data_IF_990638684614
#
_entry.id   IF_990638684614
#
_cell.length_a   1.000
_cell.length_b   1.000
_cell.length_c   1.000
_cell.angle_alpha   90.00
_cell.angle_beta   90.00
_cell.angle_gamma   90.00
#
_symmetry.space_group_name_H-M   'P 1'
#
loop_
_entity.id
_entity.type
_entity.pdbx_description
1 polymer ?
#
# COMPACT_ATOMS: atom_id res chain seq x y z
N UNK A 1 -8.51 14.24 -17.83
CA UNK A 1 -8.73 14.26 -19.47
C UNK A 1 -8.03 14.92 -19.76
N UNK A 2 -7.26 14.41 -20.58
CA UNK A 2 -6.45 14.98 -21.65
C UNK A 2 -6.48 15.31 -23.56
N UNK A 3 -6.52 16.43 -23.42
CA UNK A 3 -6.66 16.51 -25.25
C UNK A 3 -5.44 16.98 -25.99
N UNK A 4 -4.71 16.05 -27.05
CA UNK A 4 -4.24 16.12 -28.02
C UNK A 4 -4.43 16.46 -29.26
N UNK A 5 -4.04 18.04 -29.60
CA UNK A 5 -3.77 18.44 -31.16
C UNK A 5 -3.16 17.97 -31.49
N UNK A 6 -2.78 17.27 -33.10
CA UNK A 6 -2.15 17.09 -34.08
C UNK A 6 -2.45 17.99 -35.34
N UNK A 7 -1.54 19.01 -35.34
CA UNK A 7 -1.18 19.93 -36.79
C UNK A 7 -0.05 19.31 -37.34
N UNK A 8 -0.69 18.72 -38.76
CA UNK A 8 0.18 18.81 -39.89
C UNK A 8 0.01 20.00 -41.11
N UNK A 9 1.69 20.83 -40.93
CA UNK A 9 1.30 21.51 -42.16
C UNK A 9 2.45 21.09 -43.37
N UNK A 10 2.00 21.71 -44.43
CA UNK A 10 2.76 21.69 -45.62
C UNK A 10 4.05 22.53 -45.79
N UNK A 11 4.62 22.38 -47.24
CA UNK A 11 5.27 23.79 -47.02
C UNK A 11 5.12 24.81 -47.87
N UNK A 12 3.95 24.83 -48.29
CA UNK A 12 2.87 25.61 -48.86
C UNK A 12 2.27 26.64 -47.76
N UNK A 13 2.49 26.37 -46.44
CA UNK A 13 1.48 27.25 -45.91
C UNK A 13 0.25 26.46 -45.26
N UNK A 14 -0.35 25.67 -45.61
CA UNK A 14 -1.56 24.74 -45.54
C UNK A 14 -1.30 24.35 -44.18
N UNK A 15 -2.31 23.51 -43.64
CA UNK A 15 -2.42 22.90 -42.66
C UNK A 15 -3.63 22.75 -42.17
N UNK A 16 -4.08 21.37 -41.70
CA UNK A 16 -4.53 20.30 -40.96
C UNK A 16 -4.33 20.09 -39.45
N UNK A 17 -5.81 19.45 -38.45
CA UNK A 17 -5.61 19.79 -37.17
C UNK A 17 -6.48 18.62 -36.65
N UNK A 18 -6.18 17.78 -36.28
CA UNK A 18 -6.90 16.52 -35.45
C UNK A 18 -7.00 16.65 -33.66
N UNK A 19 -7.80 16.02 -33.15
CA UNK A 19 -8.06 16.45 -32.07
C UNK A 19 -7.96 14.97 -31.50
N UNK A 20 -7.04 14.36 -30.50
CA UNK A 20 -7.33 12.78 -29.85
C UNK A 20 -7.62 13.31 -28.65
N UNK A 21 -8.33 12.57 -27.66
CA UNK A 21 -8.83 12.50 -26.36
C UNK A 21 -8.15 11.14 -25.26
N UNK A 22 -7.53 11.32 -24.34
CA UNK A 22 -6.99 10.10 -23.66
C UNK A 22 -7.72 10.68 -22.58
N UNK A 23 -8.20 9.41 -21.59
CA UNK A 23 -9.04 9.16 -20.62
C UNK A 23 -7.91 8.38 -19.78
N UNK A 24 -7.46 9.05 -18.46
CA UNK A 24 -6.22 8.73 -17.54
C UNK A 24 -7.35 8.23 -16.52
N UNK A 25 -7.76 6.65 -16.12
CA UNK A 25 -8.52 6.09 -15.41
C UNK A 25 -7.37 5.98 -14.14
N UNK A 26 -7.95 6.66 -12.65
CA UNK A 26 -7.58 6.11 -11.17
C UNK A 26 -7.22 4.40 -11.28
N UNK A 27 -5.50 4.15 -11.09
CA UNK A 27 -5.48 2.38 -10.82
C UNK A 27 -6.67 2.09 -10.13
N UNK A 28 -7.45 0.53 -10.70
CA UNK A 28 -8.27 0.54 -9.97
C UNK A 28 -7.71 -0.33 -8.31
N UNK A 29 -6.58 -0.94 -8.60
CA UNK A 29 -5.99 -1.50 -7.87
C UNK A 29 -5.33 -0.70 -6.50
N UNK A 30 -5.30 1.06 -6.44
CA UNK A 30 -4.80 1.61 -5.35
C UNK A 30 -5.30 1.54 -3.92
N UNK A 31 -6.38 1.28 -4.19
CA UNK A 31 -7.14 0.97 -2.71
C UNK A 31 -6.65 -0.53 -2.14
N UNK A 32 -6.34 -1.12 -3.22
CA UNK A 32 -5.75 -2.49 -2.59
C UNK A 32 -4.33 -2.71 -2.22
N UNK A 33 -3.40 -1.57 -2.61
CA UNK A 33 -1.53 -1.44 -2.22
C UNK A 33 -1.73 -1.25 -0.86
N UNK A 34 -0.53 -2.14 -0.46
CA UNK A 34 -0.22 -2.00 1.14
C UNK A 34 1.23 -1.79 1.14
N UNK A 35 1.70 -1.63 2.01
CA UNK A 35 3.14 -1.09 2.12
C UNK A 35 3.66 -1.70 3.51
N UNK A 36 5.01 -2.06 3.18
CA UNK A 36 5.90 -2.49 4.06
C UNK A 36 7.16 -2.26 4.90
N UNK A 37 6.98 -1.83 5.79
CA UNK A 37 8.53 -0.99 6.55
C UNK A 37 9.15 -2.07 6.93
N UNK A 38 10.32 -2.43 6.11
CA UNK A 38 11.67 -3.50 6.16
C UNK A 38 12.42 -2.93 7.07
N UNK A 39 13.61 -3.62 8.43
CA UNK A 39 14.37 -3.49 8.53
C UNK A 39 15.82 -4.37 7.91
N UNK A 40 16.48 -3.51 7.11
CA UNK A 40 17.05 -4.09 5.83
C UNK A 40 17.92 -2.53 5.39
N UNK A 41 19.56 -3.39 5.47
CA UNK A 41 20.70 -2.03 4.75
C UNK A 41 20.42 -1.91 3.22
N UNK A 42 19.93 -1.14 2.50
CA UNK A 42 19.11 -1.09 1.37
C UNK A 42 20.97 -1.09 0.45
N UNK A 43 22.12 -1.14 0.88
CA UNK A 43 23.17 -1.60 0.30
C UNK A 43 23.27 -3.26 0.09
N UNK A 44 22.73 -3.61 1.40
CA UNK A 44 22.80 -5.25 1.36
C UNK A 44 21.64 -6.31 1.16
N UNK A 45 20.55 -5.34 0.27
CA UNK A 45 19.47 -6.17 -0.15
C UNK A 45 19.62 -6.50 -1.60
N UNK A 46 20.43 -7.72 -1.63
CA UNK A 46 20.22 -8.62 -3.35
C UNK A 46 19.33 -8.88 -3.88
N UNK A 47 19.24 -8.90 -5.08
CA UNK A 47 18.10 -9.19 -6.39
C UNK A 47 17.62 -10.83 -5.46
N UNK A 48 18.03 -12.11 -5.15
CA UNK A 48 17.68 -13.27 -4.67
C UNK A 48 16.85 -13.41 -2.97
N UNK A 49 16.89 -12.41 -2.44
CA UNK A 49 16.65 -11.86 -0.98
C UNK A 49 15.05 -11.18 -1.39
N UNK A 50 15.15 -10.27 -2.47
CA UNK A 50 13.91 -9.73 -3.25
C UNK A 50 12.86 -10.89 -3.62
N UNK A 51 13.32 -11.85 -4.65
CA UNK A 51 12.97 -12.58 -4.95
C UNK A 51 11.92 -13.58 -3.84
N UNK A 52 12.95 -14.01 -3.02
CA UNK A 52 12.56 -14.90 -1.84
C UNK A 52 11.22 -14.23 -0.58
N UNK A 53 11.87 -12.82 -0.60
CA UNK A 53 10.24 -12.35 0.12
C UNK A 53 9.19 -12.23 -0.58
N UNK A 54 8.97 -11.72 -2.08
CA UNK A 54 7.98 -11.71 -2.73
C UNK A 54 7.50 -13.51 -2.84
N UNK A 55 8.21 -14.45 -2.74
CA UNK A 55 7.44 -15.96 -2.75
C UNK A 55 7.10 -16.51 -1.23
N UNK A 56 8.05 -15.81 0.00
CA UNK A 56 7.33 -16.21 1.54
C UNK A 56 6.10 -15.38 1.29
N UNK A 57 5.54 -14.09 0.60
CA UNK A 57 4.76 -13.60 0.78
C UNK A 57 3.35 -14.24 0.11
N UNK A 58 3.99 -14.69 -0.89
CA UNK A 58 3.00 -15.59 -2.19
C UNK A 58 2.37 -16.47 -1.26
N UNK A 59 3.17 -17.08 -0.84
CA UNK A 59 3.33 -18.59 -0.01
C UNK A 59 1.90 -18.21 1.41
N UNK A 60 2.42 -17.15 2.42
CA UNK A 60 1.69 -16.82 3.62
C UNK A 60 0.16 -16.27 3.19
N UNK A 61 0.20 -15.50 1.82
CA UNK A 61 -1.38 -15.17 1.29
C UNK A 61 -2.25 -16.38 0.66
N UNK A 62 -1.17 -17.93 0.41
CA UNK A 62 -2.25 -18.91 0.02
C UNK A 62 -2.59 -18.39 -1.21
N UNK A 63 -1.91 -17.69 -1.79
CA UNK A 63 -1.94 -17.47 -3.99
C UNK A 63 -0.82 -17.41 -4.23
N UNK A 64 -0.79 -18.88 -4.79
CA UNK A 64 0.51 -19.03 -5.32
C UNK A 64 0.91 -18.41 -6.85
N UNK A 65 -0.43 -17.76 -7.41
CA UNK A 65 -0.33 -16.70 -8.69
C UNK A 65 -0.71 -15.52 -8.45
N UNK A 66 -0.85 -15.17 -7.03
CA UNK A 66 -1.05 -13.96 -6.94
C UNK A 66 0.37 -12.67 -7.55
N UNK A 67 0.26 -11.69 -8.53
CA UNK A 67 1.44 -11.27 -8.93
C UNK A 67 1.45 -10.05 -7.84
N UNK A 68 2.20 -10.30 -6.57
CA UNK A 68 3.00 -9.25 -5.69
C UNK A 68 3.96 -9.10 -6.40
N UNK A 69 4.01 -7.54 -6.81
CA UNK A 69 4.65 -6.85 -7.18
C UNK A 69 5.31 -5.91 -6.43
N UNK A 70 7.02 -5.99 -5.73
CA UNK A 70 7.38 -5.61 -5.12
C UNK A 70 7.98 -4.22 -6.04
N UNK A 71 7.47 -2.93 -5.72
CA UNK A 71 7.63 -1.82 -6.94
C UNK A 71 8.86 -0.96 -6.80
N UNK A 72 9.12 -1.19 -5.49
CA UNK A 72 10.00 -0.50 -4.79
C UNK A 72 11.27 -0.19 -3.49
N UNK A 73 12.46 -0.32 -3.10
CA UNK A 73 13.05 -0.39 -1.81
C UNK A 73 13.19 1.13 -1.99
N UNK A 74 12.77 1.95 -1.16
CA UNK A 74 12.86 3.51 -0.46
C UNK A 74 12.72 3.49 0.57
N UNK A 75 13.31 3.34 1.36
CA UNK A 75 13.36 3.66 2.92
C UNK A 75 11.66 3.18 3.39
N UNK A 76 11.10 2.06 2.97
CA UNK A 76 9.79 1.69 2.50
C UNK A 76 9.13 1.22 1.32
N UNK A 77 9.07 -0.17 1.95
CA UNK A 77 9.06 -1.65 0.52
C UNK A 77 7.47 -1.45 0.01
N UNK A 78 7.28 -1.15 -0.67
CA UNK A 78 5.88 -0.83 -1.81
C UNK A 78 5.79 -2.38 -1.94
N UNK A 79 4.32 -3.42 -2.12
CA UNK A 79 4.07 -4.30 -2.36
C UNK A 79 2.47 -4.53 -2.92
N UNK A 80 2.41 -4.53 -3.90
CA UNK A 80 0.83 -4.36 -4.62
C UNK A 80 0.85 -5.62 -5.10
N UNK A 81 -0.91 -5.85 -4.97
CA UNK A 81 -1.76 -7.11 -5.01
C UNK A 81 -2.08 -7.14 -6.47
N UNK A 82 -2.14 -8.09 -7.53
CA UNK A 82 -3.11 -8.03 -8.70
C UNK A 82 -3.24 -9.23 -9.09
N UNK A 83 -4.41 -10.18 -9.18
CA UNK A 83 -5.30 -10.57 -9.88
C UNK A 83 -6.34 -11.74 -9.18
N UNK A 84 -8.06 -10.92 -8.93
CA UNK A 84 -8.48 -12.09 -8.56
C UNK A 84 -9.87 -10.71 -7.89
N UNK A 85 -10.63 -11.20 -7.21
CA UNK A 85 -11.54 -9.98 -6.33
C UNK A 85 -10.32 -9.71 -5.23
N UNK A 86 -10.27 -8.44 -5.86
CA UNK A 86 -9.07 -7.33 -4.75
C UNK A 86 -9.87 -7.53 -3.78
N UNK A 87 -8.80 -8.28 -2.36
CA UNK A 87 -8.97 -7.84 -0.91
C UNK A 87 -8.97 -6.24 -0.69
N UNK A 88 -9.92 -6.04 0.14
CA UNK A 88 -9.76 -4.42 0.16
C UNK A 88 -8.53 -4.08 1.37
N UNK A 89 -7.55 -2.88 0.58
CA UNK A 89 -6.27 -3.34 1.28
C UNK A 89 -6.22 -2.95 3.15
N UNK A 90 -7.65 -2.44 3.62
CA UNK A 90 -7.81 -2.43 5.22
C UNK A 90 -7.56 -4.00 5.57
N UNK A 91 -7.96 -4.40 4.98
CA UNK A 91 -8.08 -6.34 5.70
C UNK A 91 -7.31 -6.70 5.43
N UNK A 92 -6.38 -6.73 3.76
CA UNK A 92 -5.01 -7.22 3.43
C UNK A 92 -4.24 -6.66 4.43
N UNK A 93 -3.68 -5.17 4.95
CA UNK A 93 -2.86 -4.78 5.91
C UNK A 93 -3.15 -5.69 7.04
N UNK A 94 -4.53 -5.43 7.63
CA UNK A 94 -4.46 -6.40 8.69
C UNK A 94 -4.13 -7.57 9.17
N UNK A 95 -4.40 -8.40 8.26
CA UNK A 95 -3.90 -9.59 8.01
C UNK A 95 -2.53 -9.68 7.87
N UNK A 96 -1.61 -8.96 7.09
CA UNK A 96 -0.49 -9.13 7.12
C UNK A 96 0.73 -8.76 8.21
N UNK A 97 -0.30 -7.58 8.77
CA UNK A 97 0.43 -6.98 10.12
C UNK A 97 0.27 -8.26 11.34
N UNK A 98 -0.56 -8.78 11.20
CA UNK A 98 -0.65 -10.18 12.89
C UNK A 98 0.25 -10.71 12.27
N UNK A 99 0.35 -11.48 10.73
CA UNK A 99 1.29 -12.80 10.22
C UNK A 99 2.68 -12.01 10.80
N UNK A 100 3.16 -11.12 9.97
CA UNK A 100 4.29 -10.96 10.33
C UNK A 100 5.36 -9.75 11.08
N UNK A 101 4.30 -9.03 12.14
CA UNK A 101 4.74 -8.25 13.12
C UNK A 101 4.61 -9.54 14.64
N UNK A 102 3.82 -10.32 14.38
CA UNK A 102 4.13 -11.67 15.25
C UNK A 102 4.23 -12.56 15.09
N UNK A 103 5.08 -12.95 14.28
CA UNK A 103 6.01 -14.02 13.90
C UNK A 103 7.34 -13.29 13.29
N UNK A 104 8.24 -13.20 13.44
CA UNK A 104 9.61 -12.85 12.68
C UNK A 104 10.44 -13.37 12.09
N UNK A 105 10.33 -14.79 11.80
CA UNK A 105 10.83 -15.75 11.15
C UNK A 105 10.36 -15.73 10.16
N UNK A 106 9.27 -15.21 9.59
CA UNK A 106 8.77 -15.61 8.11
C UNK A 106 9.11 -15.09 6.93
N UNK A 107 9.92 -13.97 7.09
CA UNK A 107 10.57 -13.16 6.23
C UNK A 107 12.29 -13.30 6.19
N UNK A 108 12.60 -12.85 5.27
CA UNK A 108 14.32 -12.89 5.34
C UNK A 108 14.63 -11.24 6.12
N UNK A 109 13.56 -10.80 6.08
CA UNK A 109 13.74 -9.09 6.74
C UNK A 109 12.49 -9.36 7.94
N UNK A 110 13.27 -8.04 8.96
CA UNK A 110 12.50 -7.81 10.26
C UNK A 110 11.24 -7.36 9.69
N UNK A 111 10.02 -6.91 9.36
CA UNK A 111 8.77 -5.88 9.20
C UNK A 111 8.74 -5.40 10.39
N UNK A 112 8.92 -4.01 10.15
CA UNK A 112 8.98 -2.88 11.24
C UNK A 112 6.98 -2.66 11.33
N UNK A 113 6.57 -2.43 9.68
CA UNK A 113 5.02 -1.60 10.16
C UNK A 113 5.13 -2.21 8.53
N UNK A 114 3.36 -2.07 8.40
CA UNK A 114 2.53 -2.78 8.08
C UNK A 114 1.21 -1.60 7.73
N UNK A 115 1.07 -0.98 6.65
CA UNK A 115 0.04 0.13 6.17
C UNK A 115 -0.54 -0.21 4.73
N UNK A 116 -1.59 0.75 4.92
CA UNK A 116 -2.15 0.75 3.50
C UNK A 116 -1.48 1.92 2.59
N UNK A 117 -1.27 1.74 1.35
CA UNK A 117 -0.67 3.08 0.58
C UNK A 117 -1.56 4.43 0.99
N UNK A 118 -2.55 4.12 0.89
CA UNK A 118 -3.39 5.42 0.99
C UNK A 118 -4.27 5.45 2.22
N UNK A 119 -4.79 6.35 2.78
CA UNK A 119 -5.30 6.15 3.98
C UNK A 119 -6.86 6.14 3.89
N UNK A 120 -6.63 4.45 4.06
CA UNK A 120 -8.43 3.58 4.45
C UNK A 120 -8.91 3.71 4.99
N UNK A 121 -8.37 3.63 6.60
CA UNK A 121 -8.65 3.40 7.89
C UNK A 121 -9.97 4.68 7.99
N UNK A 122 -11.35 3.68 9.19
CA UNK A 122 -12.28 4.22 9.10
C UNK A 122 -12.47 4.75 10.54
N UNK A 123 -11.44 4.87 11.81
CA UNK A 123 -10.90 5.39 12.81
C UNK A 123 -12.16 5.13 13.67
N UNK A 124 -13.25 4.30 13.45
CA UNK A 124 -14.68 4.12 14.32
C UNK A 124 -15.34 5.11 14.30
N UNK A 125 -14.99 6.08 12.70
CA UNK A 125 -15.88 7.41 12.50
C UNK A 125 -15.70 8.23 13.55
N UNK A 126 -14.79 8.59 14.40
CA UNK A 126 -14.48 8.96 15.13
C UNK A 126 -13.25 9.55 15.51
N UNK A 127 -12.82 9.77 14.54
CA UNK A 127 -11.19 10.62 14.29
C UNK A 127 -11.10 10.25 12.68
N UNK A 128 -9.97 10.69 12.13
CA UNK A 128 -9.22 10.78 10.55
C UNK A 128 -8.04 9.71 10.86
N UNK A 129 -8.15 9.38 9.68
CA UNK A 129 -6.59 8.63 9.31
C UNK A 129 -5.88 9.69 8.54
N UNK A 130 -4.86 10.09 9.49
CA UNK A 130 -3.69 10.98 8.79
C UNK A 130 -2.56 9.78 7.79
N UNK A 131 -2.28 10.67 6.36
CA UNK A 131 -2.19 10.34 4.91
C UNK A 131 -0.48 10.25 5.47
N UNK A 132 0.28 10.50 6.57
CA UNK A 132 1.81 10.49 6.66
C UNK A 132 1.86 9.54 7.90
N UNK A 133 1.65 9.16 9.10
CA UNK A 133 1.78 8.30 9.96
C UNK A 133 0.78 6.68 9.82
N UNK A 134 -0.41 7.19 8.76
CA UNK A 134 -1.00 5.89 8.13
C UNK A 134 -1.87 5.29 9.82
N UNK A 135 -2.14 5.92 10.87
CA UNK A 135 -2.46 6.05 11.84
C UNK A 135 -3.79 6.80 12.26
N UNK A 136 -4.73 6.47 12.92
CA UNK A 136 -5.72 7.08 13.60
C UNK A 136 -5.57 8.35 14.40
N UNK A 137 -6.10 9.34 13.90
CA UNK A 137 -6.04 10.66 14.44
C UNK A 137 -7.39 11.10 15.13
N UNK A 138 -7.47 10.54 16.13
CA UNK A 138 -9.08 10.25 16.98
C UNK A 138 -9.17 11.69 17.35
N UNK A 139 -10.49 12.39 17.73
CA UNK A 139 -11.24 13.28 17.90
C UNK A 139 -11.24 13.41 19.64
N UNK A 140 -11.66 14.77 20.05
CA UNK A 140 -11.65 15.16 21.47
C UNK A 140 -12.51 13.86 21.77
N UNK A 141 -12.32 13.49 22.98
CA UNK A 141 -13.14 12.71 23.94
C UNK A 141 -13.34 11.00 23.73
N UNK A 142 -12.09 10.78 22.32
CA UNK A 142 -11.99 9.75 21.45
C UNK A 142 -10.44 9.02 21.72
N UNK A 143 -9.88 8.02 22.11
CA UNK A 143 -8.59 8.02 22.82
C UNK A 143 -8.24 6.87 21.59
N UNK A 144 -6.84 6.38 21.23
CA UNK A 144 -6.95 4.99 20.58
C UNK A 144 -6.90 4.00 22.39
N UNK A 145 -7.05 2.61 21.91
CA UNK A 145 -7.64 1.63 23.40
C UNK A 145 -5.93 1.47 23.52
N UNK A 146 -6.04 1.73 24.89
CA UNK A 146 -4.85 1.87 25.84
C UNK A 146 -4.09 0.51 26.00
N UNK A 147 -5.09 -0.56 25.91
CA UNK A 147 -5.08 -1.63 26.34
C UNK A 147 -3.74 -2.82 25.48
N UNK A 148 -5.23 -2.40 23.51
CA UNK A 148 -4.41 -2.92 22.91
C UNK A 148 -2.97 -1.74 22.28
N UNK A 149 -2.88 -0.98 22.81
CA UNK A 149 -1.46 0.06 22.83
C UNK A 149 -0.46 -0.47 23.15
N UNK A 150 -0.73 -0.96 24.77
CA UNK A 150 0.16 -1.31 25.74
C UNK A 150 1.03 -2.81 26.02
N UNK A 151 -0.43 -3.61 25.59
CA UNK A 151 -0.04 -4.92 25.77
C UNK A 151 0.05 -5.93 24.17
N UNK A 152 -0.17 -5.68 23.55
CA UNK A 152 0.21 -5.97 21.89
C UNK A 152 1.11 -5.17 21.38
N UNK A 153 2.14 -5.80 21.29
CA UNK A 153 3.51 -4.85 20.37
C UNK A 153 3.32 -4.68 18.81
N UNK A 154 1.69 -5.08 18.70
CA UNK A 154 1.30 -5.24 17.15
C UNK A 154 -0.18 -4.70 16.76
N UNK A 155 -0.33 -3.49 17.75
CA UNK A 155 -1.68 -2.64 17.97
C UNK A 155 -1.65 -2.38 16.09
N UNK A 156 -2.47 -3.50 15.03
CA UNK A 156 -2.71 -3.21 13.93
C UNK A 156 -3.46 -2.16 13.25
N UNK A 157 -3.20 -1.18 13.62
CA UNK A 157 -4.94 0.52 13.73
C UNK A 157 -5.26 -0.04 14.89
N UNK A 158 -4.99 0.81 15.70
CA UNK A 158 -6.24 0.82 17.00
C UNK A 158 -7.21 1.46 16.80
N UNK A 159 -8.15 0.78 16.87
CA UNK A 159 -9.86 2.16 16.60
C UNK A 159 -9.63 3.39 17.52
N UNK A 160 -10.28 4.25 17.46
CA UNK A 160 -10.90 5.13 18.37
C UNK A 160 -12.04 4.76 19.10
N UNK A 161 -11.88 4.88 20.54
CA UNK A 161 -13.34 4.54 21.41
C UNK A 161 -13.29 5.53 22.87
N UNK A 162 -14.03 5.46 23.20
CA UNK A 162 -14.77 6.48 23.98
C UNK A 162 -13.73 6.31 25.13
N UNK A 163 -13.58 7.73 25.59
CA UNK A 163 -12.82 7.63 27.15
C UNK A 163 -13.26 7.35 28.40
#
# INVERSE_FOLDING_TARGET
>A
TYLFQLRVSDPQGRFSAATATVEVLPDPLRQAEVELELQATVSQVSQQQMDTLVGQLAELLHMPDANVTVRSLSAGSEVRYGQGEPLPGPLLARRLCVLLLGDTQLLPFRVLRVDTRMCLLRCSDHGRCDPITKRCVCEPFWMENPILSRYEPVSCNPPCLLQ
#
